data_IF_997589350435
#
_entry.id   IF_997589350435
#
_cell.length_a   1.000
_cell.length_b   1.000
_cell.length_c   1.000
_cell.angle_alpha   90.00
_cell.angle_beta   90.00
_cell.angle_gamma   90.00
#
_symmetry.space_group_name_H-M   'P 1'
#
loop_
_entity.id
_entity.type
_entity.pdbx_description
1 polymer ?
#
# COMPACT_ATOMS: atom_id res chain seq x y z
N UNK A 1 -74.85 -17.34 14.88
CA UNK A 1 -75.87 -17.26 13.95
C UNK A 1 -75.21 -17.58 12.34
N UNK A 2 -75.97 -18.71 11.60
CA UNK A 2 -75.82 -18.94 10.32
C UNK A 2 -74.40 -19.72 10.03
N UNK A 3 -73.92 -20.76 9.49
CA UNK A 3 -74.48 -21.81 8.82
C UNK A 3 -73.93 -23.04 8.11
N UNK A 4 -73.47 -24.18 8.81
CA UNK A 4 -72.83 -25.47 8.21
C UNK A 4 -72.93 -25.01 6.47
N UNK A 5 -71.40 -25.64 5.68
CA UNK A 5 -71.44 -26.80 5.13
C UNK A 5 -70.45 -27.67 5.02
N UNK A 6 -70.56 -29.17 5.00
CA UNK A 6 -69.75 -30.13 5.00
C UNK A 6 -69.68 -30.80 3.49
N UNK A 7 -67.95 -31.10 2.91
CA UNK A 7 -68.48 -32.23 2.09
C UNK A 7 -67.25 -33.24 1.76
N UNK A 8 -67.09 -34.02 2.71
CA UNK A 8 -65.93 -35.01 2.37
C UNK A 8 -65.98 -35.81 0.98
N UNK A 9 -65.13 -36.01 0.83
CA UNK A 9 -65.30 -37.07 -1.04
C UNK A 9 -64.23 -37.92 -0.41
N UNK A 10 -64.16 -39.20 -0.04
CA UNK A 10 -63.07 -40.03 0.11
C UNK A 10 -62.92 -40.62 -1.80
N UNK A 11 -62.02 -40.47 -1.49
CA UNK A 11 -61.36 -40.94 -3.16
C UNK A 11 -59.76 -42.21 -2.43
N UNK A 12 -60.35 -43.02 -2.64
CA UNK A 12 -59.22 -44.31 -2.43
C UNK A 12 -58.96 -44.77 -3.77
N UNK A 13 -57.61 -43.80 -3.54
CA UNK A 13 -56.40 -43.91 -4.50
C UNK A 13 -55.22 -45.20 -4.25
N UNK A 14 -54.86 -46.16 -4.99
CA UNK A 14 -54.24 -47.13 -4.58
C UNK A 14 -52.26 -46.35 -4.26
N UNK A 15 -52.11 -46.22 -3.08
CA UNK A 15 -50.78 -45.66 -2.65
C UNK A 15 -49.51 -46.04 -3.77
N UNK A 16 -49.75 -45.27 -4.76
CA UNK A 16 -48.08 -45.81 -5.12
C UNK A 16 -46.95 -44.87 -4.42
N UNK A 17 -46.44 -45.69 -3.67
CA UNK A 17 -45.04 -45.33 -3.26
C UNK A 17 -44.02 -45.39 -4.02
N UNK A 18 -44.35 -43.64 -3.84
CA UNK A 18 -43.10 -43.15 -4.57
C UNK A 18 -41.91 -43.32 -3.83
N UNK A 19 -41.09 -44.37 -4.01
CA UNK A 19 -39.56 -44.31 -3.81
C UNK A 19 -39.40 -42.69 -3.73
N UNK A 20 -39.13 -41.94 -3.28
CA UNK A 20 -37.81 -40.72 -3.73
C UNK A 20 -37.40 -41.22 -3.38
N UNK A 21 -35.77 -41.21 -3.98
CA UNK A 21 -34.44 -41.18 -4.63
C UNK A 21 -34.09 -39.53 -3.29
N UNK A 22 -34.02 -39.87 -1.99
CA UNK A 22 -33.45 -38.90 -1.53
C UNK A 22 -32.34 -38.90 -2.27
N UNK A 23 -31.43 -37.98 -3.06
CA UNK A 23 -30.25 -37.66 -2.88
C UNK A 23 -29.89 -37.48 -1.74
N UNK A 24 -28.30 -38.14 -1.04
CA UNK A 24 -27.95 -37.97 0.35
C UNK A 24 -26.95 -37.03 0.21
N UNK A 25 -27.80 -35.37 0.00
CA UNK A 25 -27.62 -34.00 -0.58
C UNK A 25 -26.17 -33.93 0.88
N UNK A 26 -24.91 -34.87 0.37
CA UNK A 26 -23.99 -34.51 0.82
C UNK A 26 -23.48 -32.80 0.75
N UNK A 27 -23.23 -32.19 2.48
CA UNK A 27 -22.82 -31.01 1.89
C UNK A 27 -21.96 -30.78 0.91
N UNK A 28 -22.02 -29.28 0.46
CA UNK A 28 -21.20 -28.87 -0.66
C UNK A 28 -20.13 -29.00 0.47
N UNK A 29 -18.81 -29.65 -0.57
CA UNK A 29 -17.70 -28.73 0.35
C UNK A 29 -17.21 -27.19 0.65
N UNK A 30 -16.72 -27.66 2.20
CA UNK A 30 -16.67 -25.85 2.83
C UNK A 30 -14.90 -25.49 1.63
N UNK A 31 -16.25 -24.18 1.42
CA UNK A 31 -15.14 -23.25 0.23
C UNK A 31 -13.62 -23.00 0.73
N UNK A 32 -12.70 -23.79 0.44
CA UNK A 32 -11.42 -23.82 0.97
C UNK A 32 -10.97 -21.83 1.48
N UNK A 33 -11.46 -20.72 1.14
CA UNK A 33 -11.69 -19.57 0.90
C UNK A 33 -12.03 -18.68 1.85
N UNK A 34 -13.32 -19.44 2.86
CA UNK A 34 -13.39 -19.01 3.73
C UNK A 34 -12.95 -18.42 4.72
N UNK A 35 -12.61 -17.20 5.21
CA UNK A 35 -12.00 -16.10 6.09
C UNK A 35 -10.44 -16.00 5.17
N UNK A 36 -9.89 -16.19 4.81
CA UNK A 36 -8.67 -15.94 4.32
C UNK A 36 -8.65 -14.58 3.96
N UNK A 37 -7.53 -13.83 4.99
CA UNK A 37 -7.13 -12.66 4.70
C UNK A 37 -5.59 -12.56 5.12
N UNK A 38 -4.96 -12.01 4.00
CA UNK A 38 -3.41 -11.86 3.98
C UNK A 38 -2.59 -10.95 4.72
N UNK A 39 -4.31 -10.12 4.89
CA UNK A 39 -3.04 -8.45 5.36
C UNK A 39 -2.01 -8.00 4.53
N UNK A 40 -2.21 -7.93 3.18
CA UNK A 40 -0.78 -7.65 2.47
C UNK A 40 -0.58 -6.50 2.65
N UNK A 41 0.94 -6.53 2.91
CA UNK A 41 1.83 -5.56 3.18
C UNK A 41 2.82 -5.15 2.20
N UNK A 42 3.44 -4.01 1.81
CA UNK A 42 4.28 -3.39 0.90
C UNK A 42 5.30 -2.75 1.33
N UNK A 43 6.49 -2.68 0.38
CA UNK A 43 7.13 -1.24 0.55
C UNK A 43 7.17 -1.15 -1.21
N UNK A 44 7.90 0.20 -1.29
CA UNK A 44 7.64 0.84 -2.71
C UNK A 44 9.12 1.76 -3.13
N UNK A 45 9.40 2.07 -3.79
CA UNK A 45 10.25 3.07 -4.44
C UNK A 45 9.74 3.83 -5.47
N UNK A 46 8.80 5.51 -5.10
CA UNK A 46 8.47 6.41 -6.23
C UNK A 46 9.70 6.32 -7.64
N UNK A 47 8.67 6.84 -8.30
CA UNK A 47 9.34 6.73 -9.91
C UNK A 47 9.89 8.25 -9.92
N UNK A 48 10.90 8.60 -10.78
CA UNK A 48 11.78 9.71 -10.91
C UNK A 48 11.82 10.26 -12.18
N UNK A 49 11.29 11.76 -12.20
CA UNK A 49 11.49 12.55 -13.22
C UNK A 49 10.39 11.63 -14.58
N UNK A 50 9.40 11.12 -14.08
CA UNK A 50 8.03 10.80 -14.74
C UNK A 50 8.61 9.18 -15.70
N UNK A 51 9.66 9.00 -15.48
CA UNK A 51 10.09 7.61 -15.51
C UNK A 51 9.27 6.22 -15.22
N UNK A 52 9.68 5.49 -16.05
CA UNK A 52 9.24 3.58 -14.96
C UNK A 52 9.98 3.36 -14.63
N UNK A 53 10.37 3.60 -14.01
CA UNK A 53 11.51 3.38 -12.61
C UNK A 53 11.20 3.23 -11.13
N UNK A 54 9.96 3.22 -11.18
CA UNK A 54 9.21 3.13 -9.62
C UNK A 54 9.40 1.33 -9.52
N UNK A 55 9.30 1.07 -7.93
CA UNK A 55 9.23 -0.43 -7.39
C UNK A 55 8.32 -0.80 -6.75
N UNK A 56 7.81 -1.77 -6.75
CA UNK A 56 7.05 -2.32 -5.19
C UNK A 56 7.38 -3.83 -4.93
N UNK A 57 7.60 -3.95 -3.54
CA UNK A 57 8.34 -5.16 -2.67
C UNK A 57 7.19 -5.75 -1.64
N UNK A 58 6.29 -6.66 -2.68
CA UNK A 58 5.59 -6.71 -1.49
C UNK A 58 6.17 -7.89 -0.02
N UNK A 59 5.54 -7.19 1.10
CA UNK A 59 6.57 -7.65 1.89
C UNK A 59 6.06 -8.67 2.83
N UNK A 60 4.49 -8.99 2.71
CA UNK A 60 3.50 -10.25 3.05
C UNK A 60 2.50 -10.30 2.53
N UNK A 61 1.83 -11.07 2.14
CA UNK A 61 2.15 -12.35 2.64
C UNK A 61 3.34 -13.03 1.59
N UNK A 62 4.67 -14.13 2.59
CA UNK A 62 5.59 -14.84 1.55
C UNK A 62 5.24 -16.49 1.59
N UNK A 63 6.24 -16.91 0.10
CA UNK A 63 6.07 -18.44 0.50
C UNK A 63 5.98 -18.86 -0.91
N UNK A 64 7.01 -19.92 -1.07
CA UNK A 64 6.96 -21.01 -2.62
C UNK A 64 5.40 -21.14 -3.15
N UNK A 65 4.67 -21.46 -2.64
CA UNK A 65 3.05 -21.57 -2.81
C UNK A 65 2.18 -20.19 -3.26
N UNK A 66 2.41 -18.78 -3.00
CA UNK A 66 2.27 -17.69 -3.19
C UNK A 66 2.45 -17.43 -4.61
N UNK A 67 1.11 -16.53 -5.24
CA UNK A 67 1.77 -16.12 -6.41
C UNK A 67 1.35 -14.50 -6.22
N UNK A 68 2.02 -13.49 -7.21
CA UNK A 68 1.65 -12.32 -7.12
C UNK A 68 1.16 -11.53 -8.36
N UNK A 69 0.47 -10.37 -8.41
CA UNK A 69 0.64 -9.65 -9.71
C UNK A 69 -0.24 -8.31 -9.05
N UNK A 70 0.51 -7.69 -10.10
CA UNK A 70 -0.06 -5.87 -9.95
C UNK A 70 -0.82 -5.58 -11.29
N UNK A 71 -1.98 -4.84 -11.15
CA UNK A 71 -2.93 -4.61 -11.52
C UNK A 71 -3.74 -5.31 -13.02
N UNK A 72 -3.11 -5.23 -13.69
CA UNK A 72 -3.58 -6.21 -15.10
C UNK A 72 -2.42 -7.27 -15.43
N UNK A 73 -1.27 -7.23 -14.77
CA UNK A 73 -0.23 -8.44 -15.30
C UNK A 73 -0.66 -9.85 -15.09
N UNK A 74 0.39 -10.54 -15.07
CA UNK A 74 0.49 -11.76 -14.93
C UNK A 74 1.05 -11.89 -13.94
N UNK A 75 -0.14 -13.43 -13.05
CA UNK A 75 0.73 -13.68 -11.75
C UNK A 75 1.87 -14.10 -11.95
N UNK A 76 2.68 -13.87 -10.68
CA UNK A 76 4.53 -14.47 -11.26
C UNK A 76 5.11 -14.50 -9.57
N UNK A 77 5.39 -16.08 -9.36
CA UNK A 77 6.01 -15.74 -7.95
C UNK A 77 6.94 -14.66 -7.34
N UNK A 78 7.33 -14.18 -8.14
CA UNK A 78 8.74 -13.05 -7.70
C UNK A 78 7.14 -12.17 -7.22
N UNK A 79 8.21 -11.44 -5.86
CA UNK A 79 7.24 -10.44 -4.77
C UNK A 79 7.71 -9.03 -4.99
N UNK A 80 8.70 -8.91 -6.09
CA UNK A 80 9.47 -7.96 -6.54
C UNK A 80 8.75 -7.11 -8.10
N UNK A 81 9.04 -6.23 -8.17
CA UNK A 81 7.98 -5.22 -9.08
C UNK A 81 8.63 -4.49 -9.71
N UNK A 82 9.27 -4.30 -10.36
CA UNK A 82 9.85 -2.98 -11.29
C UNK A 82 9.50 -2.76 -12.41
N UNK A 83 10.31 -1.47 -12.77
CA UNK A 83 9.88 -0.88 -14.39
C UNK A 83 8.11 -0.22 -14.20
N UNK A 84 7.91 0.18 -12.47
CA UNK A 84 6.43 0.67 -12.35
C UNK A 84 6.71 2.47 -13.01
N UNK A 85 5.67 2.98 -14.06
CA UNK A 85 5.46 4.21 -14.32
C UNK A 85 4.71 4.61 -12.81
N UNK A 86 4.78 6.15 -12.53
CA UNK A 86 3.88 7.00 -11.66
C UNK A 86 2.38 6.28 -11.80
N UNK A 87 1.54 6.11 -10.49
CA UNK A 87 0.39 5.37 -10.55
C UNK A 87 -0.45 4.25 -9.41
N UNK A 88 -1.37 4.31 -9.51
CA UNK A 88 -2.56 3.55 -8.67
C UNK A 88 -1.95 1.78 -8.71
N UNK A 89 -1.67 1.41 -8.09
CA UNK A 89 -1.28 -0.41 -8.42
C UNK A 89 -2.65 -0.85 -7.95
N UNK A 90 -2.95 -2.22 -7.98
CA UNK A 90 -3.39 -3.48 -7.24
C UNK A 90 -2.90 -4.42 -7.00
N UNK A 91 -2.31 -4.81 -6.08
CA UNK A 91 -1.83 -5.70 -5.60
C UNK A 91 -2.75 -7.22 -5.32
N UNK A 92 -2.41 -7.86 -6.02
CA UNK A 92 -3.39 -9.36 -5.30
C UNK A 92 -2.21 -10.35 -5.56
N UNK A 93 -2.57 -10.94 -4.31
CA UNK A 93 -1.48 -12.16 -3.81
C UNK A 93 -2.21 -13.53 -4.05
N UNK A 94 -2.45 -14.85 -4.24
CA UNK A 94 -3.01 -15.92 -4.53
C UNK A 94 -2.53 -16.85 -3.83
N UNK A 95 -2.78 -17.68 -3.20
CA UNK A 95 -1.98 -19.04 -2.43
C UNK A 95 -2.58 -20.29 -3.87
N UNK A 96 -1.67 -21.60 -3.50
CA UNK A 96 -2.45 -22.74 -4.11
C UNK A 96 -3.23 -23.08 -4.23
N UNK A 97 -4.37 -22.97 -3.15
CA UNK A 97 -5.68 -23.12 -3.06
C UNK A 97 -6.52 -22.37 -3.97
N UNK A 98 -6.43 -21.43 -4.60
CA UNK A 98 -6.87 -20.21 -5.49
C UNK A 98 -7.60 -18.71 -4.54
N UNK A 99 -7.35 -19.00 -3.59
CA UNK A 99 -7.47 -17.63 -2.29
C UNK A 99 -7.08 -16.87 -2.82
N UNK A 100 -7.63 -15.75 -3.11
CA UNK A 100 -6.85 -14.29 -3.02
C UNK A 100 -7.18 -13.50 -2.26
N UNK A 101 -6.21 -12.21 -1.79
CA UNK A 101 -6.29 -11.24 -1.04
C UNK A 101 -5.56 -9.84 -1.99
N UNK A 102 -6.11 -8.36 -1.80
CA UNK A 102 -5.56 -7.55 -2.06
C UNK A 102 -5.49 -6.28 -1.31
N UNK A 103 -4.32 -5.36 -1.59
CA UNK A 103 -4.22 -4.34 -1.65
C UNK A 103 -3.69 -3.19 -2.35
N UNK A 104 -4.27 -1.77 -2.10
CA UNK A 104 -3.85 -0.62 -3.05
C UNK A 104 -2.31 0.02 -3.06
N UNK A 105 -1.88 -0.20 -3.45
CA UNK A 105 -0.18 1.17 -3.49
C UNK A 105 -0.20 2.09 -4.69
N UNK A 106 0.14 3.04 -4.16
CA UNK A 106 0.43 4.66 -5.29
C UNK A 106 1.67 4.82 -5.58
N UNK A 107 2.24 4.62 -6.79
CA UNK A 107 3.34 5.35 -7.11
C UNK A 107 3.76 6.44 -7.42
N UNK A 108 3.92 7.22 -6.72
CA UNK A 108 4.09 9.27 -7.34
C UNK A 108 5.32 8.98 -8.00
N UNK A 109 5.26 10.73 -8.68
CA UNK A 109 5.99 10.74 -9.59
C UNK A 109 6.96 11.94 -8.59
N UNK A 110 7.97 11.74 -8.37
CA UNK A 110 9.05 12.48 -7.82
C UNK A 110 9.79 13.26 -9.47
N UNK A 111 10.23 14.78 -8.57
CA UNK A 111 11.01 15.58 -9.50
C UNK A 111 12.47 14.93 -9.13
N UNK A 112 13.79 15.14 -9.85
CA UNK A 112 14.84 14.71 -9.35
C UNK A 112 15.22 15.41 -8.29
N UNK A 113 14.96 16.88 -8.47
CA UNK A 113 15.44 17.57 -6.91
C UNK A 113 15.17 17.14 -5.44
N UNK A 114 13.69 16.99 -5.52
CA UNK A 114 12.98 16.43 -4.70
C UNK A 114 13.19 15.35 -3.97
N UNK A 115 13.57 14.34 -4.95
CA UNK A 115 14.13 13.05 -4.63
C UNK A 115 15.72 13.02 -3.93
N UNK A 116 16.32 13.84 -4.15
CA UNK A 116 17.76 14.26 -3.98
C UNK A 116 17.39 14.54 -2.48
N UNK A 117 16.84 16.01 -1.80
CA UNK A 117 16.35 16.06 -0.62
C UNK A 117 15.24 14.95 0.02
N UNK A 118 15.15 14.03 -0.37
CA UNK A 118 13.97 13.22 0.59
C UNK A 118 15.40 12.33 0.88
N UNK A 119 16.33 11.99 -0.12
CA UNK A 119 17.53 11.17 0.77
C UNK A 119 18.44 11.65 1.66
N UNK A 120 18.92 13.01 1.42
CA UNK A 120 19.17 13.69 2.34
C UNK A 120 18.46 14.16 3.77
N UNK A 121 17.38 13.80 3.30
CA UNK A 121 16.30 14.09 5.30
C UNK A 121 16.78 12.70 5.56
N UNK A 122 16.25 11.66 5.15
CA UNK A 122 16.37 9.99 5.62
C UNK A 122 17.62 9.55 5.80
N UNK A 123 18.61 9.94 5.62
CA UNK A 123 19.83 9.81 5.84
C UNK A 123 20.54 10.47 7.25
N UNK A 124 20.29 12.07 6.95
CA UNK A 124 20.75 12.84 8.15
C UNK A 124 19.38 13.43 9.65
N UNK A 125 18.56 13.47 9.20
CA UNK A 125 17.16 14.14 10.06
C UNK A 125 16.87 12.97 10.66
N UNK A 126 16.96 11.44 10.48
CA UNK A 126 15.74 10.18 10.80
C UNK A 126 16.35 10.48 12.48
N UNK A 127 17.40 10.52 12.94
CA UNK A 127 17.13 10.76 14.60
C UNK A 127 16.05 11.31 15.34
N UNK A 128 15.93 12.46 14.72
CA UNK A 128 15.30 13.92 16.00
C UNK A 128 14.39 14.13 14.98
N UNK A 129 13.55 13.83 13.96
CA UNK A 129 12.49 14.57 12.84
C UNK A 129 11.45 13.02 12.10
N UNK A 130 12.17 11.70 12.18
CA UNK A 130 11.42 10.82 11.69
C UNK A 130 10.95 9.65 12.94
N UNK A 131 10.19 9.30 11.95
CA UNK A 131 9.37 7.88 12.88
C UNK A 131 8.33 8.13 14.25
N UNK A 132 7.89 9.51 13.97
CA UNK A 132 7.06 10.49 14.91
C UNK A 132 7.88 11.02 15.98
N UNK A 133 8.96 11.32 15.55
CA UNK A 133 10.10 12.51 16.45
C UNK A 133 9.37 13.70 15.90
N UNK A 134 9.47 14.69 17.07
CA UNK A 134 9.19 16.05 16.51
C UNK A 134 9.82 17.22 17.97
N UNK A 135 11.33 17.01 17.25
CA UNK A 135 12.61 18.14 17.82
C UNK A 135 12.10 19.39 17.13
N UNK A 136 12.09 20.76 17.93
CA UNK A 136 11.93 21.73 17.46
C UNK A 136 11.09 22.43 16.61
N UNK A 137 9.74 21.33 16.87
CA UNK A 137 8.48 21.12 15.98
C UNK A 137 8.14 20.69 14.95
N UNK A 138 8.81 19.79 13.97
CA UNK A 138 9.20 19.54 13.02
C UNK A 138 9.54 17.98 13.10
N UNK A 139 8.49 17.01 12.36
CA UNK A 139 8.51 16.35 11.57
C UNK A 139 8.46 16.12 10.19
N UNK A 140 9.11 14.77 10.01
CA UNK A 140 9.46 14.83 8.20
C UNK A 140 8.98 13.29 7.45
N UNK A 141 8.46 13.05 8.14
CA UNK A 141 7.55 11.63 7.95
C UNK A 141 7.12 11.93 6.50
N UNK A 142 6.63 12.10 6.27
CA UNK A 142 5.61 12.43 5.16
C UNK A 142 6.24 13.41 4.13
N UNK A 143 6.27 13.84 2.89
CA UNK A 143 6.37 14.07 1.58
C UNK A 143 5.59 15.64 2.12
N UNK A 144 4.31 15.88 2.37
CA UNK A 144 3.93 17.34 2.59
C UNK A 144 4.93 17.92 3.68
N UNK A 145 4.84 17.21 4.78
CA UNK A 145 5.48 18.13 6.55
C UNK A 145 7.11 17.92 5.51
N UNK A 146 8.01 17.54 4.83
CA UNK A 146 9.11 18.20 4.44
C UNK A 146 8.50 19.61 3.29
N UNK A 147 8.35 19.47 2.48
CA UNK A 147 7.72 20.36 1.24
C UNK A 147 7.38 21.42 2.24
N UNK A 148 6.24 21.82 3.14
CA UNK A 148 5.77 22.20 4.22
C UNK A 148 6.87 23.13 4.69
N UNK A 149 8.06 22.41 5.10
CA UNK A 149 8.88 22.55 5.99
C UNK A 149 10.25 23.26 5.05
N UNK A 150 10.31 23.25 3.75
CA UNK A 150 11.60 24.47 2.63
C UNK A 150 11.99 24.73 3.65
N UNK A 151 11.50 26.15 4.37
CA UNK A 151 12.03 27.50 4.72
C UNK A 151 13.00 27.07 5.91
N UNK A 152 12.53 25.99 6.95
CA UNK A 152 12.79 25.88 7.80
C UNK A 152 14.15 24.96 7.68
N UNK A 153 14.19 24.18 6.93
CA UNK A 153 15.20 23.20 6.40
C UNK A 153 16.52 24.33 5.44
N UNK A 154 15.68 24.87 4.75
CA UNK A 154 16.90 26.20 4.03
C UNK A 154 17.56 26.59 5.26
N UNK A 155 16.44 27.23 6.14
CA UNK A 155 17.30 28.30 7.16
C UNK A 155 18.15 27.18 7.81
N UNK A 156 17.92 26.23 8.37
CA UNK A 156 19.00 25.87 9.67
C UNK A 156 19.83 24.45 9.13
N UNK A 157 19.50 23.89 8.28
CA UNK A 157 20.63 22.79 7.41
C UNK A 157 21.34 23.58 6.61
N UNK A 158 21.25 24.42 5.66
CA UNK A 158 22.00 25.14 4.50
C UNK A 158 22.34 26.31 5.32
N UNK A 159 21.95 27.34 5.60
CA UNK A 159 22.04 28.76 6.39
C UNK A 159 22.40 28.95 7.81
N UNK A 160 22.23 27.54 8.50
CA UNK A 160 22.79 27.62 9.94
C UNK A 160 22.32 28.86 10.87
N UNK A 161 21.09 29.15 10.39
CA UNK A 161 20.12 30.13 11.28
C UNK A 161 18.79 29.70 11.61
N UNK A 162 18.92 29.72 13.15
CA UNK A 162 19.91 30.40 14.30
C UNK A 162 20.65 29.58 14.70
N UNK A 163 20.89 28.30 14.23
CA UNK A 163 21.88 27.45 14.58
C UNK A 163 22.36 26.35 13.31
N UNK A 164 23.27 25.38 13.04
CA UNK A 164 23.07 24.34 12.41
C UNK A 164 22.12 23.58 12.44
N UNK A 165 21.80 22.64 11.52
CA UNK A 165 21.47 21.41 11.18
C UNK A 165 22.18 20.51 10.44
N UNK A 166 22.61 18.86 10.84
CA UNK A 166 22.62 18.78 11.91
C UNK A 166 23.38 19.43 13.02
N UNK A 167 22.70 19.62 14.45
CA UNK A 167 23.36 20.50 15.65
C UNK A 167 24.74 19.41 16.31
N UNK A 168 25.93 20.57 16.99
CA UNK A 168 26.77 20.10 17.22
C UNK A 168 26.82 18.79 18.51
N UNK A 169 26.99 17.76 18.81
CA UNK A 169 28.89 17.70 18.08
C UNK A 169 28.80 17.08 16.56
N UNK A 170 27.59 16.64 16.07
CA UNK A 170 26.98 16.32 14.86
C UNK A 170 28.26 17.06 13.38
N UNK A 171 28.43 16.25 12.77
CA UNK A 171 28.41 17.67 11.44
C UNK A 171 27.53 17.79 10.93
N UNK A 172 27.92 19.49 10.22
CA UNK A 172 26.96 20.11 9.26
C UNK A 172 26.99 18.95 7.76
N UNK A 173 25.83 19.47 7.44
CA UNK A 173 25.83 18.63 6.01
C UNK A 173 26.77 19.45 4.80
N UNK A 174 27.31 18.37 4.11
CA UNK A 174 28.41 18.74 3.42
C UNK A 174 27.58 19.97 1.72
N UNK A 175 29.13 20.17 1.38
CA UNK A 175 28.28 21.48 0.71
C UNK A 175 27.42 21.38 -0.80
N UNK A 176 27.69 19.89 -1.13
CA UNK A 176 27.12 18.85 -2.32
C UNK A 176 25.78 18.84 -1.76
N UNK A 177 25.60 18.61 -0.25
CA UNK A 177 24.32 18.35 -0.01
C UNK A 177 23.45 19.82 0.23
N UNK A 178 24.30 20.62 0.94
CA UNK A 178 23.83 22.32 1.01
C UNK A 178 22.95 22.28 -0.44
N UNK A 179 23.85 22.27 -1.45
CA UNK A 179 23.39 22.80 -2.94
C UNK A 179 22.17 22.17 -3.28
N UNK A 180 21.97 20.90 -3.00
CA UNK A 180 21.11 19.90 -3.66
C UNK A 180 19.86 20.85 -3.28
N UNK A 181 19.74 20.93 -1.13
CA UNK A 181 18.54 21.36 -0.88
C UNK A 181 18.15 22.57 -1.33
N UNK A 182 19.69 23.74 -1.92
CA UNK A 182 19.27 24.93 -2.15
C UNK A 182 18.72 24.79 -3.76
N UNK A 183 18.67 23.99 -4.19
CA UNK A 183 18.16 23.57 -5.88
C UNK A 183 16.88 23.22 -5.47
N UNK A 184 16.37 22.63 -5.14
CA UNK A 184 14.90 22.16 -4.60
C UNK A 184 14.57 23.51 -4.55
N UNK A 185 14.32 24.35 -3.18
CA UNK A 185 14.07 25.55 -3.12
C UNK A 185 13.67 26.41 -3.96
N UNK A 186 14.97 26.55 -4.45
CA UNK A 186 14.86 27.54 -5.73
C UNK A 186 13.97 27.40 -7.08
N UNK A 187 13.65 25.74 -6.99
CA UNK A 187 12.89 25.11 -8.35
C UNK A 187 11.75 25.51 -7.81
N UNK A 188 11.31 25.91 -6.66
CA UNK A 188 9.71 25.91 -6.17
C UNK A 188 9.56 24.90 -5.15
N UNK A 189 10.20 24.23 -4.37
CA UNK A 189 9.81 23.35 -3.25
C UNK A 189 9.12 22.05 -3.35
N UNK A 190 9.14 21.69 -4.75
CA UNK A 190 7.40 20.76 -4.96
C UNK A 190 7.96 19.66 -5.11
N UNK A 191 7.24 18.75 -4.64
CA UNK A 191 7.16 17.38 -5.29
C UNK A 191 7.65 17.09 -6.42
N UNK A 192 7.48 17.48 -7.84
CA UNK A 192 7.34 17.36 -8.93
C UNK A 192 8.47 18.70 -9.53
N UNK A 193 9.81 18.60 -9.92
CA UNK A 193 10.59 19.50 -10.10
C UNK A 193 11.00 18.87 -11.47
#
# INVERSE_FOLDING_TARGET
MKLKLISYCLLAGPLLFIASCSKKDTPAPADPCTGVSYNVTSTKTEAIGALNNGTITISEPRGDTISYKIGSGAYQPSWYFTNLAPGNYVITVKNQKGCTDTAQITILNYGPKYAAVKQIILGYCGPCHLNGAVNGGKNFDTDASIINSWDRIKARAVDSNPSQMPEIPNAPLTTVDKQKITDWVNAGHRQTD
#
